data_IF_135977674500
#
_entry.id   IF_135977674500
#
_cell.length_a   1.000
_cell.length_b   1.000
_cell.length_c   1.000
_cell.angle_alpha   90.00
_cell.angle_beta   90.00
_cell.angle_gamma   90.00
#
_symmetry.space_group_name_H-M   'P 1'
#
loop_
_entity.id
_entity.type
_entity.pdbx_description
1 polymer ?
#
# COMPACT_ATOMS: atom_id res chain seq x y z
N UNK A 1 -23.93 -6.05 -17.71
CA UNK A 1 -23.42 -5.63 -16.72
C UNK A 1 -21.86 -5.63 -16.80
N UNK A 2 -21.12 -4.30 -16.72
CA UNK A 2 -19.37 -4.63 -16.82
C UNK A 2 -19.27 -4.99 -15.54
N UNK A 3 -18.02 -6.01 -15.71
CA UNK A 3 -17.12 -6.30 -14.76
C UNK A 3 -16.49 -5.27 -14.22
N UNK A 4 -16.90 -4.90 -12.82
CA UNK A 4 -15.76 -4.04 -12.20
C UNK A 4 -14.28 -4.04 -12.45
N UNK A 5 -13.39 -3.35 -13.03
CA UNK A 5 -12.09 -3.34 -13.19
C UNK A 5 -11.01 -2.83 -12.24
N UNK A 6 -10.36 -4.09 -11.60
CA UNK A 6 -9.54 -3.83 -10.53
C UNK A 6 -8.00 -3.70 -11.21
N UNK A 7 -7.21 -2.91 -10.40
CA UNK A 7 -5.84 -2.49 -10.51
C UNK A 7 -5.19 -3.10 -9.32
N UNK A 8 -4.38 -4.38 -9.05
CA UNK A 8 -3.11 -4.84 -7.87
C UNK A 8 -2.51 -3.67 -7.87
N UNK A 9 -2.35 -3.68 -6.45
CA UNK A 9 -1.41 -2.77 -5.88
C UNK A 9 -0.76 -3.25 -4.64
N UNK A 10 0.64 -2.61 -4.56
CA UNK A 10 1.50 -3.58 -3.08
C UNK A 10 1.32 -2.45 -2.24
N UNK A 11 1.40 -2.34 -1.03
CA UNK A 11 2.06 -1.74 0.00
C UNK A 11 2.87 -2.00 0.81
N UNK A 12 4.28 -1.72 1.09
CA UNK A 12 4.99 -2.38 2.26
C UNK A 12 5.21 -1.22 3.29
N UNK A 13 4.57 -2.25 4.51
CA UNK A 13 4.15 -1.42 5.94
C UNK A 13 4.92 -1.79 6.56
N UNK A 14 5.19 -1.06 8.07
CA UNK A 14 5.74 -1.64 9.34
C UNK A 14 4.69 -1.73 10.42
N UNK A 15 4.91 -2.17 11.20
CA UNK A 15 3.62 -2.72 12.33
C UNK A 15 2.85 -1.77 12.74
N UNK A 16 3.31 -0.32 13.04
CA UNK A 16 2.60 1.23 13.94
C UNK A 16 1.69 1.31 12.28
N UNK A 17 1.90 1.09 11.11
CA UNK A 17 0.97 1.41 9.54
C UNK A 17 0.14 0.48 10.03
N UNK A 18 0.25 -0.87 9.70
CA UNK A 18 -0.51 -1.58 9.44
C UNK A 18 -0.87 -1.90 10.48
N UNK A 19 -1.31 -1.38 12.41
CA UNK A 19 -2.17 -1.27 12.69
C UNK A 19 -3.44 -0.76 12.65
N UNK A 20 -3.32 0.42 12.43
CA UNK A 20 -3.94 1.30 11.54
C UNK A 20 -5.04 0.78 10.46
N UNK A 21 -4.50 -0.16 9.84
CA UNK A 21 -5.01 -0.57 8.62
C UNK A 21 -5.92 -1.85 9.17
N UNK A 22 -5.44 -2.32 10.31
CA UNK A 22 -6.25 -3.22 10.95
C UNK A 22 -7.37 -2.69 11.87
N UNK A 23 -7.20 -1.51 12.82
CA UNK A 23 -8.27 -1.26 13.18
C UNK A 23 -9.26 -0.21 12.24
N UNK A 24 -8.95 0.11 10.64
CA UNK A 24 -10.22 0.37 10.22
C UNK A 24 -10.86 -0.73 9.60
N UNK A 25 -10.58 -2.29 9.70
CA UNK A 25 -11.26 -3.23 9.19
C UNK A 25 -10.52 -3.79 8.11
N UNK A 26 -9.64 -3.61 7.56
CA UNK A 26 -8.24 -3.75 6.85
C UNK A 26 -9.27 -3.16 5.48
N UNK A 27 -9.81 -2.15 5.51
CA UNK A 27 -10.33 -0.97 4.12
C UNK A 27 -9.66 0.10 3.88
N UNK A 28 -9.08 0.99 4.72
CA UNK A 28 -8.57 1.83 4.27
C UNK A 28 -7.09 2.11 5.17
N UNK A 29 -5.97 2.40 4.50
CA UNK A 29 -4.74 3.40 4.68
C UNK A 29 -5.16 5.02 5.82
N UNK A 30 -4.33 4.81 6.90
CA UNK A 30 -4.25 5.64 7.71
C UNK A 30 -4.05 7.00 6.85
N UNK A 31 -4.30 8.77 7.17
CA UNK A 31 -4.04 9.50 6.43
C UNK A 31 -2.62 9.82 6.64
N UNK A 32 -1.98 10.69 5.72
CA UNK A 32 -0.75 10.80 6.02
C UNK A 32 -0.47 12.25 7.08
N UNK A 33 0.94 11.95 7.17
CA UNK A 33 1.07 13.18 8.36
C UNK A 33 1.29 15.06 7.44
N UNK A 34 1.49 15.43 8.08
CA UNK A 34 1.37 16.86 7.26
C UNK A 34 2.25 16.90 6.88
N UNK A 35 3.79 16.32 7.08
CA UNK A 35 5.19 16.36 6.47
C UNK A 35 5.27 15.39 4.87
N UNK A 36 3.83 14.75 5.24
CA UNK A 36 4.02 13.48 3.78
C UNK A 36 3.02 13.96 2.78
N UNK A 37 3.31 14.63 1.86
CA UNK A 37 2.45 15.03 0.79
C UNK A 37 1.86 14.19 -0.25
N UNK A 38 2.63 12.99 -0.20
CA UNK A 38 1.93 11.80 -0.84
C UNK A 38 1.83 10.19 0.05
N UNK A 39 0.64 10.05 -0.92
CA UNK A 39 0.52 8.41 0.05
C UNK A 39 1.24 7.22 -1.57
N UNK A 40 2.21 6.69 -1.56
CA UNK A 40 2.37 5.82 -2.87
C UNK A 40 2.77 4.49 -2.94
N UNK A 41 1.57 4.03 -3.46
CA UNK A 41 1.19 2.17 -3.36
C UNK A 41 1.85 1.58 -4.80
N UNK A 42 2.61 0.69 -4.78
CA UNK A 42 3.49 0.31 -5.91
C UNK A 42 3.05 -0.58 -6.53
N UNK A 43 3.29 -0.91 -7.97
CA UNK A 43 2.82 -1.91 -9.00
C UNK A 43 3.25 -3.10 -8.73
N UNK A 44 4.37 -3.14 -7.73
CA UNK A 44 5.31 -4.52 -8.01
C UNK A 44 5.50 -5.37 -6.63
N UNK A 45 4.84 -6.62 -6.76
CA UNK A 45 5.68 -7.46 -5.09
C UNK A 45 6.70 -7.08 -4.63
N UNK A 46 7.34 -7.30 -5.41
CA UNK A 46 9.05 -7.83 -5.55
C UNK A 46 9.76 -6.45 -5.18
N UNK A 47 8.89 -5.51 -5.63
CA UNK A 47 9.37 -4.11 -4.74
C UNK A 47 9.18 -3.91 -3.57
N UNK A 48 7.37 -3.71 -3.17
CA UNK A 48 7.48 -3.93 -2.22
C UNK A 48 8.06 -4.92 -0.95
N UNK A 49 8.61 -6.24 -1.55
CA UNK A 49 9.35 -6.83 -0.65
C UNK A 49 11.01 -6.67 -0.23
N UNK A 50 11.36 -5.53 -1.08
CA UNK A 50 12.17 -5.10 -1.04
C UNK A 50 12.45 -4.19 0.45
N UNK A 51 11.40 -3.11 -0.27
CA UNK A 51 11.34 -2.02 0.92
C UNK A 51 10.85 -2.68 2.56
N UNK A 52 10.21 -3.41 2.35
CA UNK A 52 9.56 -4.20 3.54
C UNK A 52 10.98 -4.90 4.03
N UNK A 53 11.92 -5.91 3.59
CA UNK A 53 12.30 -6.19 4.07
C UNK A 53 14.05 -5.11 4.62
N UNK A 54 14.00 -4.68 3.24
CA UNK A 54 15.74 -3.98 3.72
C UNK A 54 15.67 -2.58 4.20
N UNK A 55 14.12 -1.77 4.37
CA UNK A 55 14.06 -0.37 4.91
C UNK A 55 13.03 -1.13 6.48
N UNK A 56 11.97 -1.48 6.53
CA UNK A 56 11.45 -1.15 7.32
C UNK A 56 11.64 -2.10 8.81
N UNK A 57 12.41 -3.25 8.18
CA UNK A 57 12.76 -4.44 9.32
C UNK A 57 13.72 -3.50 10.21
N UNK A 58 14.81 -2.89 9.31
CA UNK A 58 15.80 -2.33 10.31
C UNK A 58 14.78 -1.13 11.02
N UNK A 59 14.22 -0.43 10.62
CA UNK A 59 13.34 0.75 10.88
C UNK A 59 12.67 0.38 12.01
N UNK A 60 11.90 -0.81 12.04
CA UNK A 60 10.73 -1.14 13.03
C UNK A 60 10.57 -2.34 13.62
N UNK A 61 11.67 -2.89 13.26
CA UNK A 61 12.05 -4.49 13.80
C UNK A 61 11.08 -5.61 13.47
N UNK A 62 10.20 -5.49 12.30
CA UNK A 62 9.32 -5.56 11.15
C UNK A 62 8.74 -5.22 9.87
N UNK A 63 8.58 -5.80 8.84
CA UNK A 63 8.19 -5.21 7.82
C UNK A 63 7.39 -6.20 7.08
N UNK A 64 6.38 -5.27 5.92
CA UNK A 64 5.15 -6.53 5.85
C UNK A 64 5.08 -5.80 4.21
N UNK A 65 4.73 -6.93 3.25
CA UNK A 65 4.20 -6.68 2.17
C UNK A 65 2.47 -6.87 2.26
N UNK A 66 1.79 -6.14 1.81
CA UNK A 66 0.21 -5.95 1.50
C UNK A 66 -0.04 -5.96 -0.23
N UNK A 67 -1.65 -6.30 -0.37
CA UNK A 67 -1.91 -6.38 -1.53
C UNK A 67 -3.44 -5.89 -1.49
N UNK A 68 -3.78 -5.12 -2.52
CA UNK A 68 -5.15 -4.60 -2.10
C UNK A 68 -5.65 -4.34 -4.08
N UNK A 69 -6.78 -4.58 -3.81
CA UNK A 69 -7.80 -4.04 -5.44
C UNK A 69 -8.45 -2.53 -5.04
N UNK A 70 -7.54 -1.96 -5.86
CA UNK A 70 -8.75 -0.48 -6.20
C UNK A 70 -8.88 -0.27 -7.77
N UNK A 71 -10.31 0.06 -7.85
CA UNK A 71 -10.81 0.43 -9.27
C UNK A 71 -9.79 1.59 -10.04
N UNK A 72 -9.53 0.45 -11.24
CA UNK A 72 -8.64 1.24 -11.91
C UNK A 72 -9.29 2.65 -12.77
N UNK A 73 -10.30 3.32 -13.05
CA UNK A 73 -10.76 4.13 -13.57
C UNK A 73 -10.77 5.05 -12.84
N UNK A 74 -11.06 4.65 -11.30
CA UNK A 74 -10.24 5.87 -10.46
C UNK A 74 -8.66 6.20 -10.67
N UNK A 75 -7.77 5.44 -10.78
CA UNK A 75 -6.62 5.08 -10.62
C UNK A 75 -6.09 5.75 -12.07
N UNK A 76 -6.79 5.93 -13.30
CA UNK A 76 -6.90 6.62 -14.44
C UNK A 76 -6.57 7.97 -14.10
N UNK A 77 -7.09 8.69 -13.10
CA UNK A 77 -6.57 9.73 -12.81
C UNK A 77 -5.49 10.43 -12.21
N UNK A 78 -4.38 9.24 -12.13
CA UNK A 78 -3.08 9.45 -11.68
C UNK A 78 -2.15 9.18 -12.51
N UNK A 79 -0.88 9.54 -13.02
CA UNK A 79 0.26 8.91 -13.48
C UNK A 79 1.29 7.81 -12.86
N UNK A 80 1.28 7.15 -13.51
CA UNK A 80 2.37 6.11 -12.86
C UNK A 80 3.91 6.77 -12.84
N UNK A 81 4.49 6.86 -11.83
CA UNK A 81 5.79 7.35 -11.67
C UNK A 81 6.99 5.69 -11.28
N UNK A 82 8.17 6.62 -12.29
CA UNK A 82 9.18 5.34 -12.15
C UNK A 82 10.08 6.18 -11.31
N UNK A 83 10.29 5.80 -9.93
CA UNK A 83 10.99 6.27 -8.94
C UNK A 83 12.42 5.32 -8.71
N UNK A 84 13.25 5.98 -9.95
CA UNK A 84 14.87 4.85 -10.12
C UNK A 84 15.07 4.34 -10.97
N UNK A 85 15.10 2.78 -10.67
CA UNK A 85 15.42 1.55 -11.83
C UNK A 85 14.11 1.36 -12.51
N UNK A 86 14.10 0.56 -13.56
CA UNK A 86 12.78 0.36 -14.39
C UNK A 86 11.47 -0.49 -13.90
N UNK A 87 12.00 -1.09 -13.14
CA UNK A 87 11.14 -2.35 -12.00
C UNK A 87 10.24 -1.49 -10.60
N UNK A 88 10.47 0.34 -10.65
CA UNK A 88 10.14 1.04 -10.00
C UNK A 88 9.38 1.84 -9.97
N UNK A 89 7.98 1.09 -10.01
CA UNK A 89 6.53 1.71 -10.32
C UNK A 89 5.71 1.91 -9.76
N UNK A 90 5.10 3.07 -9.17
CA UNK A 90 4.31 3.24 -8.30
C UNK A 90 3.35 4.54 -8.82
N UNK A 91 2.64 4.57 -7.84
CA UNK A 91 1.75 6.08 -8.05
C UNK A 91 1.71 6.98 -7.06
N UNK A 92 1.89 7.99 -7.13
CA UNK A 92 1.79 9.21 -6.31
C UNK A 92 0.21 9.84 -6.08
N UNK A 93 -0.16 9.40 -5.30
CA UNK A 93 -1.53 9.52 -5.04
C UNK A 93 -1.66 10.98 -3.98
N UNK A 94 -1.85 12.53 -3.93
CA UNK A 94 -1.84 13.35 -3.03
C UNK A 94 -2.80 13.17 -1.62
N UNK A 95 -1.99 13.78 -0.52
CA UNK A 95 -2.63 13.23 0.70
C UNK A 95 -3.52 13.77 0.76
N UNK A 96 -4.28 14.68 0.25
CA UNK A 96 -5.63 15.02 0.50
C UNK A 96 -6.46 13.96 -0.22
N UNK A 97 -6.01 13.21 -1.27
CA UNK A 97 -7.42 12.22 -2.08
C UNK A 97 -6.86 10.58 -1.54
N UNK A 98 -6.42 10.49 -0.32
CA UNK A 98 -5.84 9.45 0.69
C UNK A 98 -7.75 9.30 0.65
N UNK A 99 -8.35 10.13 1.34
CA UNK A 99 -9.76 9.27 1.57
C UNK A 99 -10.82 9.12 0.32
N UNK A 100 -10.63 9.11 -0.46
CA UNK A 100 -10.81 9.20 -1.94
C UNK A 100 -10.73 7.88 -2.27
N UNK A 101 -9.46 7.58 -2.43
CA UNK A 101 -8.37 6.49 -2.55
C UNK A 101 -8.83 5.26 -1.57
N UNK A 102 -9.29 5.64 -0.65
CA UNK A 102 -9.76 4.23 0.37
C UNK A 102 -11.22 4.13 0.21
N UNK A 103 -11.72 4.80 -0.64
CA UNK A 103 -12.88 4.93 -1.31
C UNK A 103 -13.47 3.85 -2.55
N UNK A 104 -12.06 3.65 -2.88
CA UNK A 104 -11.84 2.87 -4.29
C UNK A 104 -11.11 1.55 -4.04
N UNK A 105 -11.18 1.41 -2.66
CA UNK A 105 -10.49 0.01 -2.93
C UNK A 105 -11.32 -0.69 -2.54
N UNK A 106 -11.42 -2.00 -3.41
CA UNK A 106 -12.24 -3.23 -3.58
C UNK A 106 -12.09 -4.13 -2.83
N UNK A 107 -12.47 -4.29 -1.86
CA UNK A 107 -12.68 -5.77 -1.12
C UNK A 107 -11.80 -5.23 0.45
N UNK A 108 -10.96 -6.06 0.72
CA UNK A 108 -9.85 -5.93 2.00
C UNK A 108 -8.66 -5.20 1.77
N UNK A 109 -7.91 -5.03 2.17
CA UNK A 109 -6.08 -4.85 2.06
C UNK A 109 -5.61 -6.08 2.79
N UNK A 110 -4.77 -6.84 2.29
CA UNK A 110 -4.21 -8.30 2.83
C UNK A 110 -2.89 -8.35 3.08
N UNK A 111 -2.29 -8.96 4.24
CA UNK A 111 -1.16 -9.21 4.26
C UNK A 111 -0.67 -10.31 3.61
N UNK A 112 0.19 -10.15 2.51
CA UNK A 112 0.45 -11.20 1.56
C UNK A 112 2.10 -11.95 2.11
N UNK A 113 3.19 -11.01 2.64
CA UNK A 113 4.55 -11.19 3.19
C UNK A 113 4.64 -10.68 4.38
N UNK A 114 5.50 -11.12 5.23
CA UNK A 114 5.98 -10.78 6.68
C UNK A 114 7.19 -10.86 6.81
N UNK A 115 8.37 -9.85 7.17
CA UNK A 115 9.74 -10.07 7.30
C UNK A 115 9.54 -9.72 9.02
N UNK A 116 10.74 -10.46 10.13
CA UNK A 116 10.28 -11.59 9.47
C UNK A 116 9.11 -12.70 9.18
N UNK A 117 9.25 -14.14 9.02
CA UNK A 117 8.21 -14.89 8.63
C UNK A 117 7.07 -15.05 9.41
N UNK A 118 7.81 -15.19 10.98
CA UNK A 118 6.89 -15.12 12.28
C UNK A 118 6.07 -13.79 12.83
N UNK A 119 6.38 -12.82 11.75
CA UNK A 119 5.97 -11.75 12.68
C UNK A 119 4.12 -11.47 12.99
N UNK A 120 4.03 -10.95 14.20
CA UNK A 120 2.55 -10.88 14.46
C UNK A 120 2.09 -10.34 13.46
N UNK A 121 0.97 -10.75 13.06
CA UNK A 121 -0.26 -9.93 12.13
C UNK A 121 -1.20 -9.25 13.30
N UNK A 122 -1.70 -7.86 13.23
CA UNK A 122 -2.77 -7.19 13.98
C UNK A 122 -3.89 -8.01 13.47
N UNK A 123 -4.93 -8.08 14.80
CA UNK A 123 -6.28 -8.66 14.44
C UNK A 123 -7.12 -8.07 14.00
#
# INVERSE_FOLDING_TARGET
MSALRTTTLWRPTGPAELGLVAESGWRAWPARLPDQPIFYPVLNEAYAVLIARDWNVPASGAGYVTRFEVRTDFLDNYEVQQAGGREILEYWIPAEDLAEFNRNIVGVIEVVRRFPEDAPVPD
#
